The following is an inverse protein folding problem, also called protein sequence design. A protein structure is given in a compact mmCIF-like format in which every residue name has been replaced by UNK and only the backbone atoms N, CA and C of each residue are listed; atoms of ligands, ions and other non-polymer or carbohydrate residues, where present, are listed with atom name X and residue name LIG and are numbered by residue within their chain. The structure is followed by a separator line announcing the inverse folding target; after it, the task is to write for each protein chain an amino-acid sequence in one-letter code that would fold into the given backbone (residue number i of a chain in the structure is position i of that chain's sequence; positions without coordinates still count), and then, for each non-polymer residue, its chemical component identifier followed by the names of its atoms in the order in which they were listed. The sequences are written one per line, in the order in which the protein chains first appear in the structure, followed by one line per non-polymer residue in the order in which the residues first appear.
data_IF_548835297740
#
_entry.id   IF_548835297740
#
_cell.length_a   1.000
_cell.length_b   1.000
_cell.length_c   1.000
_cell.angle_alpha   90.00
_cell.angle_beta   90.00
_cell.angle_gamma   90.00
#
_symmetry.space_group_name_H-M   'P 1'
#
loop_
_entity.id
_entity.type
_entity.pdbx_description
1 polymer ?
#
# COMPACT_ATOMS: atom_id res chain seq x y z
N UNK A 1 -40.71 61.84 8.67
CA UNK A 1 -39.91 61.25 9.15
C UNK A 1 -39.36 59.77 9.20
N UNK A 2 -38.72 59.37 8.58
CA UNK A 2 -37.86 58.18 8.04
C UNK A 2 -37.57 57.26 9.38
N UNK A 3 -38.02 55.98 9.67
CA UNK A 3 -37.64 55.23 10.47
C UNK A 3 -37.03 53.53 9.71
N UNK A 4 -36.00 53.99 9.42
CA UNK A 4 -35.11 52.66 8.70
C UNK A 4 -35.34 51.57 9.69
N UNK A 5 -36.22 50.63 9.38
CA UNK A 5 -35.84 49.43 10.03
C UNK A 5 -34.46 48.51 9.40
N UNK A 6 -33.67 48.60 10.18
CA UNK A 6 -32.26 47.27 9.66
C UNK A 6 -32.68 46.00 9.35
N UNK A 7 -32.81 45.56 8.43
CA UNK A 7 -32.70 44.28 7.98
C UNK A 7 -31.55 43.39 9.00
N UNK A 8 -31.34 42.78 10.13
CA UNK A 8 -30.03 42.47 10.45
C UNK A 8 -30.59 40.70 9.31
N UNK A 9 -29.38 40.46 8.45
CA UNK A 9 -28.98 39.19 7.67
C UNK A 9 -27.63 38.36 8.77
N UNK A 10 -28.45 37.38 8.99
CA UNK A 10 -27.82 36.53 9.81
C UNK A 10 -26.65 35.48 8.70
N UNK A 11 -25.95 35.93 8.17
CA UNK A 11 -24.94 35.03 7.51
C UNK A 11 -24.61 34.11 8.22
N UNK A 12 -25.02 32.61 8.16
CA UNK A 12 -24.56 31.47 8.52
C UNK A 12 -23.46 30.87 7.61
N UNK A 13 -22.13 31.27 8.49
CA UNK A 13 -20.73 31.02 7.91
C UNK A 13 -20.64 29.01 8.04
N UNK A 14 -21.59 28.14 7.30
CA UNK A 14 -20.71 26.72 6.95
C UNK A 14 -19.39 26.73 6.84
N UNK A 15 -18.88 26.91 8.00
CA UNK A 15 -17.78 26.10 8.04
C UNK A 15 -16.91 24.74 7.91
N UNK A 16 -16.76 24.63 6.23
CA UNK A 16 -16.28 22.82 6.33
C UNK A 16 -15.81 23.10 7.51
N UNK A 17 -16.26 21.32 8.55
CA UNK A 17 -15.54 20.77 9.54
C UNK A 17 -14.49 20.11 8.47
N UNK A 18 -12.94 20.59 8.09
CA UNK A 18 -12.01 19.66 7.78
C UNK A 18 -11.46 19.03 8.77
N UNK A 19 -11.94 17.46 8.71
CA UNK A 19 -11.31 16.58 9.94
C UNK A 19 -10.35 15.90 9.38
N UNK A 20 -9.27 16.39 9.73
CA UNK A 20 -7.90 15.81 9.89
C UNK A 20 -7.91 14.85 10.87
N UNK A 21 -8.49 13.81 10.33
CA UNK A 21 -8.15 12.96 10.70
C UNK A 21 -6.46 12.20 11.34
N UNK A 22 -6.14 11.77 12.45
CA UNK A 22 -4.95 11.75 13.00
C UNK A 22 -5.24 10.23 12.22
N UNK A 23 -3.83 10.28 11.17
CA UNK A 23 -3.72 9.45 10.93
C UNK A 23 -3.22 8.21 11.71
N UNK A 24 -3.76 7.43 12.63
CA UNK A 24 -3.43 6.18 13.04
C UNK A 24 -2.81 5.03 12.46
N UNK A 25 -1.92 4.68 12.41
CA UNK A 25 -1.10 3.87 11.87
C UNK A 25 -1.90 2.35 12.55
N UNK A 26 -2.64 1.68 11.24
CA UNK A 26 -2.77 0.57 12.01
C UNK A 26 -2.80 -0.79 11.08
N UNK A 27 -3.04 -2.09 11.39
CA UNK A 27 -3.20 -3.50 10.43
C UNK A 27 -4.10 -3.54 10.07
N UNK A 28 -4.69 -3.44 9.02
CA UNK A 28 -6.27 -3.70 8.32
C UNK A 28 -6.79 -5.13 8.91
N UNK A 29 -7.69 -5.68 9.80
CA UNK A 29 -8.16 -6.80 10.34
C UNK A 29 -8.00 -7.95 9.33
N UNK A 30 -7.88 -8.74 10.42
CA UNK A 30 -7.85 -10.11 9.63
C UNK A 30 -9.46 -10.23 8.99
N UNK A 31 -9.57 -11.05 7.94
CA UNK A 31 -11.61 -10.90 7.31
C UNK A 31 -11.79 -9.69 6.97
N UNK A 32 -11.15 -8.53 7.06
CA UNK A 32 -11.83 -7.43 6.73
C UNK A 32 -12.54 -6.92 5.38
N UNK A 33 -13.43 -6.34 5.13
CA UNK A 33 -13.25 -6.03 3.47
C UNK A 33 -12.39 -5.01 2.76
N UNK A 34 -11.80 -4.11 4.56
CA UNK A 34 -10.54 -3.56 3.73
C UNK A 34 -9.03 -4.45 3.57
N UNK A 35 -8.88 -5.40 4.32
CA UNK A 35 -8.04 -6.30 3.83
C UNK A 35 -7.90 -6.67 2.89
N UNK A 36 -9.11 -7.58 2.47
CA UNK A 36 -9.72 -8.62 1.01
C UNK A 36 -9.63 -7.20 -0.30
N UNK A 37 -9.92 -6.09 -0.22
CA UNK A 37 -9.62 -4.89 -1.23
C UNK A 37 -8.42 -5.06 -1.45
N UNK A 38 -7.18 -4.84 -0.67
CA UNK A 38 -5.73 -4.39 -0.78
C UNK A 38 -5.15 -5.66 -1.50
N UNK A 39 -5.72 -6.68 -0.96
CA UNK A 39 -5.05 -8.56 -1.68
C UNK A 39 -5.89 -8.64 -2.81
N UNK A 40 -6.97 -8.40 -3.37
CA UNK A 40 -7.18 -7.76 -4.70
C UNK A 40 -6.30 -7.18 -5.62
N UNK A 41 -6.19 -5.98 -5.28
CA UNK A 41 -5.45 -5.53 -6.02
C UNK A 41 -4.19 -6.12 -6.53
N UNK A 42 -3.23 -6.66 -5.30
CA UNK A 42 -1.99 -7.45 -5.58
C UNK A 42 -2.58 -8.55 -6.59
N UNK A 43 -3.42 -9.27 -5.78
CA UNK A 43 -3.94 -10.20 -6.82
C UNK A 43 -3.85 -9.59 -8.69
N UNK A 44 -4.70 -8.94 -8.86
CA UNK A 44 -5.16 -8.26 -10.24
C UNK A 44 -3.67 -7.94 -10.82
N UNK A 45 -2.78 -7.27 -10.07
CA UNK A 45 -1.36 -7.05 -10.21
C UNK A 45 -0.79 -7.95 -10.89
N UNK A 46 -0.63 -9.21 -9.86
CA UNK A 46 0.52 -10.32 -10.20
C UNK A 46 0.03 -11.18 -10.85
N UNK A 47 -1.29 -11.66 -11.07
CA UNK A 47 -1.70 -12.57 -11.53
C UNK A 47 -1.07 -12.31 -12.82
N UNK A 48 -1.13 -12.37 -14.00
CA UNK A 48 -0.41 -11.91 -15.10
C UNK A 48 0.62 -12.21 -15.18
N UNK A 49 1.71 -11.82 -14.13
CA UNK A 49 2.79 -12.02 -14.29
C UNK A 49 3.43 -13.97 -13.88
N UNK A 50 2.43 -14.32 -13.27
CA UNK A 50 1.95 -15.50 -13.00
C UNK A 50 1.43 -16.41 -14.17
N UNK A 51 1.28 -15.88 -15.40
CA UNK A 51 0.52 -16.68 -16.14
C UNK A 51 -0.72 -16.94 -15.81
N UNK A 52 -1.56 -16.47 -15.18
CA UNK A 52 -2.87 -16.92 -14.64
C UNK A 52 -2.77 -18.29 -13.41
N UNK A 53 -1.79 -18.14 -12.67
CA UNK A 53 -2.00 -19.19 -11.60
C UNK A 53 -2.51 -18.46 -10.76
N UNK A 54 -3.38 -19.40 -9.75
CA UNK A 54 -4.36 -18.65 -8.73
C UNK A 54 -3.36 -18.41 -7.70
N UNK A 55 -2.64 -17.70 -7.25
CA UNK A 55 -1.89 -16.75 -6.59
C UNK A 55 -2.88 -16.81 -4.74
N UNK A 56 -1.72 -16.81 -3.58
CA UNK A 56 -2.82 -16.37 -2.38
C UNK A 56 -1.50 -15.66 -1.90
N UNK A 57 -1.82 -14.87 -1.19
CA UNK A 57 -0.78 -13.87 -0.66
C UNK A 57 -0.39 -13.50 1.10
N UNK A 58 0.38 -14.26 1.56
CA UNK A 58 0.52 -14.45 3.09
C UNK A 58 1.04 -13.32 3.58
N UNK A 59 0.47 -12.15 4.56
CA UNK A 59 1.26 -11.54 5.63
C UNK A 59 2.47 -12.20 6.04
N UNK A 60 3.43 -11.56 5.97
CA UNK A 60 4.50 -11.67 6.60
C UNK A 60 4.98 -10.50 7.68
N UNK A 61 5.83 -10.69 8.68
CA UNK A 61 6.40 -9.94 9.49
C UNK A 61 5.46 -9.15 9.73
N UNK A 62 6.14 -7.07 10.40
CA UNK A 62 5.35 -6.06 10.71
C UNK A 62 5.05 -5.43 9.88
N UNK A 63 5.27 -5.51 8.49
CA UNK A 63 5.24 -4.97 7.36
C UNK A 63 4.08 -4.69 6.73
N UNK A 64 2.48 -4.73 7.61
CA UNK A 64 1.68 -4.29 7.02
C UNK A 64 0.95 -3.36 7.73
N UNK A 65 0.45 -2.36 7.47
CA UNK A 65 0.02 -1.08 8.20
C UNK A 65 -0.65 -0.23 7.11
N UNK A 66 -1.85 0.39 7.27
CA UNK A 66 -2.44 1.34 6.88
C UNK A 66 -2.24 2.25 7.85
N UNK A 67 -3.01 4.00 7.27
CA UNK A 67 -3.49 4.58 7.61
C UNK A 67 -4.77 4.90 6.89
N UNK A 68 -5.78 4.22 6.73
CA UNK A 68 -6.91 4.59 5.28
C UNK A 68 -6.63 5.34 4.45
N UNK A 69 -5.57 6.19 3.68
CA UNK A 69 -5.68 6.71 2.62
C UNK A 69 -4.38 5.83 2.14
N UNK A 70 -3.12 5.47 2.58
CA UNK A 70 -2.12 4.42 2.48
C UNK A 70 -1.88 3.16 2.83
N UNK A 71 -1.47 2.30 2.36
CA UNK A 71 -1.07 1.43 2.81
C UNK A 71 0.38 0.84 2.18
N UNK A 72 1.53 0.23 3.17
CA UNK A 72 2.84 -0.26 3.00
C UNK A 72 2.29 -2.06 3.70
N UNK A 73 2.58 -2.32 2.54
CA UNK A 73 2.49 -4.26 2.55
C UNK A 73 3.86 -4.55 1.94
N UNK A 74 4.42 -5.81 2.65
CA UNK A 74 5.44 -7.04 2.33
C UNK A 74 4.21 -8.82 2.80
N UNK A 75 4.05 -8.77 1.23
CA UNK A 75 3.39 -10.19 1.70
C UNK A 75 4.65 -11.59 0.55
N UNK A 76 4.74 -12.32 1.17
CA UNK A 76 4.85 -13.67 0.51
C UNK A 76 3.78 -14.36 -0.37
N UNK A 77 4.27 -14.42 -1.81
CA UNK A 77 3.29 -14.90 -2.61
C UNK A 77 3.39 -16.45 -3.02
N UNK A 78 2.22 -17.15 -2.99
CA UNK A 78 2.43 -18.63 -2.91
C UNK A 78 0.52 -19.04 -4.21
N UNK A 79 1.03 -20.46 -4.54
CA UNK A 79 -0.18 -20.59 -5.25
C UNK A 79 -1.40 -21.00 -3.77
N UNK A 80 -2.53 -21.16 -4.56
CA UNK A 80 -3.83 -21.71 -4.21
C UNK A 80 -3.30 -22.91 -2.98
N UNK A 81 -3.45 -22.69 -1.67
CA UNK A 81 -3.37 -24.27 -0.86
C UNK A 81 -1.81 -24.51 -0.47
N UNK A 82 -1.45 -22.76 -0.45
CA UNK A 82 0.42 -22.55 0.28
C UNK A 82 1.40 -23.47 -0.45
N UNK A 83 1.30 -24.11 -1.61
CA UNK A 83 2.67 -24.51 -2.12
C UNK A 83 3.15 -23.22 -2.90
N UNK A 84 4.78 -23.26 -3.46
CA UNK A 84 5.45 -21.99 -3.62
C UNK A 84 5.06 -21.88 -5.30
N UNK A 85 5.28 -20.69 -5.37
CA UNK A 85 4.69 -19.88 -6.92
C UNK A 85 5.51 -21.57 -8.21
N UNK A 86 5.15 -21.33 -9.13
CA UNK A 86 5.96 -22.04 -10.31
C UNK A 86 6.61 -21.14 -11.05
N UNK A 87 7.89 -20.40 -11.24
CA UNK A 87 8.28 -19.72 -11.45
C UNK A 87 8.82 -19.86 -13.40
N UNK A 88 9.30 -21.19 -13.38
CA UNK A 88 8.93 -21.67 -14.63
C UNK A 88 7.87 -21.14 -15.57
N UNK A 89 6.71 -20.93 -15.10
CA UNK A 89 5.36 -20.90 -15.50
C UNK A 89 4.93 -19.04 -15.48
N UNK A 90 6.16 -18.14 -15.44
CA UNK A 90 5.70 -16.37 -15.14
C UNK A 90 6.94 -15.73 -15.69
N UNK A 91 6.34 -14.47 -15.88
CA UNK A 91 7.64 -13.44 -16.47
C UNK A 91 8.77 -13.51 -16.00
N UNK A 92 9.18 -14.01 -14.89
CA UNK A 92 10.38 -14.44 -14.11
C UNK A 92 11.37 -15.50 -13.98
N UNK A 93 10.84 -16.43 -14.77
CA UNK A 93 11.64 -17.64 -15.35
C UNK A 93 13.02 -17.05 -15.39
N UNK A 94 13.45 -16.58 -16.14
CA UNK A 94 15.36 -16.17 -16.49
C UNK A 94 15.70 -15.69 -15.01
N UNK A 95 15.03 -14.97 -14.25
CA UNK A 95 15.58 -14.52 -12.90
C UNK A 95 15.73 -15.98 -12.10
N UNK A 96 15.05 -16.67 -11.97
CA UNK A 96 14.42 -18.63 -11.37
C UNK A 96 15.84 -18.55 -11.64
N UNK A 97 16.05 -19.48 -12.90
CA UNK A 97 16.81 -19.87 -13.91
C UNK A 97 17.82 -19.37 -13.36
N UNK A 98 18.17 -18.26 -13.50
CA UNK A 98 19.55 -17.49 -13.14
C UNK A 98 19.66 -17.60 -11.56
N UNK A 99 19.09 -18.27 -10.99
CA UNK A 99 19.80 -17.85 -9.33
C UNK A 99 19.29 -16.89 -8.71
N UNK A 100 18.97 -15.93 -9.36
CA UNK A 100 18.47 -14.53 -8.52
C UNK A 100 17.56 -14.26 -7.79
N UNK A 101 16.45 -15.07 -7.88
CA UNK A 101 15.79 -15.21 -6.94
C UNK A 101 15.75 -15.72 -5.70
N UNK A 102 16.07 -15.29 -4.45
CA UNK A 102 16.17 -15.90 -3.23
C UNK A 102 14.99 -15.12 -2.38
N UNK A 103 13.99 -15.07 -2.40
CA UNK A 103 12.88 -14.66 -1.71
C UNK A 103 11.56 -15.04 -3.05
N UNK A 104 10.61 -15.24 -1.74
CA UNK A 104 8.99 -14.88 -2.93
C UNK A 104 8.28 -13.66 -1.90
N UNK A 105 9.08 -12.75 -1.29
CA UNK A 105 8.51 -11.72 -1.09
C UNK A 105 8.04 -10.34 -2.00
N UNK A 106 7.33 -9.74 -1.62
CA UNK A 106 6.59 -8.36 -2.88
C UNK A 106 6.64 -7.42 -1.64
N UNK A 107 7.43 -6.51 -1.92
CA UNK A 107 6.88 -5.38 -1.03
C UNK A 107 5.93 -4.36 -2.17
N UNK A 108 5.08 -3.70 -1.56
CA UNK A 108 3.51 -2.67 -2.54
C UNK A 108 2.91 -1.66 -1.47
N UNK A 109 3.36 -0.41 -2.07
CA UNK A 109 2.66 0.36 -1.57
C UNK A 109 1.14 1.08 -2.34
N UNK A 110 0.34 0.91 -1.67
CA UNK A 110 -0.59 0.74 -2.46
C UNK A 110 -1.83 2.50 -1.93
N UNK A 111 -2.65 3.23 -2.62
CA UNK A 111 -3.13 3.91 -2.34
C UNK A 111 -4.55 4.36 -3.03
N UNK A 112 -5.50 4.99 -1.96
CA UNK A 112 -6.96 5.07 -1.70
C UNK A 112 -7.49 6.11 -2.85
N UNK A 113 -7.93 6.03 -3.89
CA UNK A 113 -7.96 7.26 -4.71
C UNK A 113 -9.78 6.79 -4.87
N UNK A 114 -10.16 7.82 -4.97
CA UNK A 114 -11.94 7.84 -5.00
C UNK A 114 -12.83 6.63 -4.48
N UNK A 115 -12.35 6.32 -3.27
CA UNK A 115 -12.88 4.85 -2.47
C UNK A 115 -12.34 4.05 -2.99
N UNK A 116 -11.54 3.52 -3.98
CA UNK A 116 -10.65 2.60 -4.54
C UNK A 116 -8.72 2.56 -4.45
N UNK A 117 -8.85 1.09 -3.79
CA UNK A 117 -7.53 0.87 -3.73
C UNK A 117 -6.70 0.69 -5.34
N UNK A 118 -5.39 1.47 -5.47
CA UNK A 118 -4.40 1.18 -6.42
C UNK A 118 -3.13 0.66 -5.90
N UNK A 119 -2.30 0.19 -6.75
CA UNK A 119 -0.82 0.28 -6.39
C UNK A 119 0.03 1.05 -7.23
N UNK A 120 0.33 1.58 -6.34
CA UNK A 120 1.25 2.69 -6.79
C UNK A 120 2.89 2.23 -7.02
N UNK A 121 3.28 1.37 -6.17
CA UNK A 121 5.28 1.05 -6.83
C UNK A 121 4.68 0.21 -5.79
N UNK A 122 5.51 -1.38 -6.32
CA UNK A 122 6.07 -2.55 -5.92
C UNK A 122 7.62 -2.73 -6.43
N UNK A 123 8.31 -3.96 -5.36
CA UNK A 123 9.62 -4.73 -5.75
C UNK A 123 9.54 -5.95 -5.22
N UNK A 124 9.93 -6.40 -6.59
CA UNK A 124 9.38 -8.19 -6.61
C UNK A 124 10.60 -9.27 -6.08
N UNK A 125 10.56 -9.96 -5.00
CA UNK A 125 11.84 -10.76 -4.80
C UNK A 125 13.17 -9.77 -4.05
N UNK A 126 13.01 -8.89 -3.51
CA UNK A 126 14.06 -8.27 -2.99
C UNK A 126 15.00 -8.76 -2.06
N UNK A 127 16.37 -9.28 -2.31
CA UNK A 127 17.17 -9.41 -1.27
C UNK A 127 17.26 -8.94 0.19
N UNK A 128 16.89 -7.70 -0.18
CA UNK A 128 17.41 -6.36 1.44
C UNK A 128 15.55 -5.96 1.37
N UNK A 129 16.19 -4.80 2.40
CA UNK A 129 14.46 -4.00 2.16
C UNK A 129 14.79 -2.53 1.90
N UNK A 130 14.53 -2.75 0.35
CA UNK A 130 14.30 -1.89 -0.89
C UNK A 130 14.09 -0.31 -0.41
N UNK A 131 12.92 -0.23 0.39
CA UNK A 131 11.63 0.75 0.48
C UNK A 131 12.13 1.81 1.35
N UNK A 132 13.38 1.84 1.71
CA UNK A 132 13.93 2.98 2.96
C UNK A 132 13.23 4.49 2.55
N UNK A 133 13.06 4.54 1.34
CA UNK A 133 13.14 6.14 0.73
C UNK A 133 11.79 6.63 0.18
N UNK A 134 10.99 5.43 -0.22
CA UNK A 134 9.54 5.54 -0.63
C UNK A 134 8.70 6.65 -0.05
N UNK A 135 8.74 6.35 1.45
CA UNK A 135 8.31 8.05 2.14
C UNK A 135 8.49 9.11 1.79
N UNK A 136 9.57 9.33 1.18
CA UNK A 136 10.36 10.93 0.66
C UNK A 136 9.52 10.65 -1.17
N UNK A 137 10.00 10.33 -1.53
CA UNK A 137 9.45 9.81 -3.10
C UNK A 137 8.36 9.87 -3.22
N UNK A 138 7.48 9.04 -2.84
CA UNK A 138 5.59 9.12 -2.81
C UNK A 138 5.44 10.14 -1.82
N UNK A 139 5.83 11.07 -1.44
CA UNK A 139 5.14 11.63 -0.42
C UNK A 139 3.88 10.62 0.61
N UNK A 140 4.79 10.19 0.91
CA UNK A 140 3.82 9.33 2.12
C UNK A 140 4.32 9.43 3.42
N UNK A 141 3.49 9.46 4.55
CA UNK A 141 4.06 9.52 6.35
C UNK A 141 4.98 8.59 6.32
N UNK A 142 6.39 9.28 6.69
CA UNK A 142 7.19 8.20 7.28
C UNK A 142 6.55 6.62 8.43
N UNK A 143 6.44 7.25 9.10
CA UNK A 143 5.64 6.54 10.28
C UNK A 143 4.89 5.08 9.43
N UNK A 144 4.24 5.30 8.64
CA UNK A 144 3.58 4.09 7.54
C UNK A 144 4.76 3.20 7.50
N UNK A 145 5.72 2.94 7.35
CA UNK A 145 7.08 2.03 6.98
C UNK A 145 7.38 1.10 8.23
N UNK A 146 7.40 2.61 9.50
CA UNK A 146 8.29 1.37 10.80
C UNK A 146 9.69 1.56 10.92
N UNK A 147 10.27 0.22 10.75
CA UNK A 147 11.30 -0.13 11.08
C UNK A 147 11.98 0.02 9.07
N UNK A 148 11.10 -0.25 8.64
CA UNK A 148 11.49 -0.35 7.16
C UNK A 148 12.00 0.96 6.49
N UNK A 149 12.06 2.30 7.36
CA UNK A 149 12.31 3.54 7.51
C UNK A 149 13.52 3.70 7.61
N UNK A 150 13.93 3.36 8.83
CA UNK A 150 15.62 3.30 9.68
C UNK A 150 16.50 2.88 9.29
N UNK A 151 16.20 1.75 7.63
CA UNK A 151 17.56 1.27 6.90
C UNK A 151 17.65 2.03 6.03
N UNK A 152 16.99 3.54 5.77
CA UNK A 152 17.22 4.10 4.29
C UNK A 152 18.09 5.51 4.80
N UNK A 153 19.73 5.30 5.47
CA UNK A 153 20.17 6.32 5.46
C UNK A 153 20.82 7.35 5.09
N UNK A 154 21.06 6.58 3.19
CA UNK A 154 21.19 7.79 3.14
C UNK A 154 20.12 7.83 1.46
N UNK A 155 18.85 8.45 1.73
CA UNK A 155 17.72 9.28 0.38
C UNK A 155 17.93 10.28 -0.07
N UNK A 156 19.55 10.55 -0.79
CA UNK A 156 19.24 11.02 -1.40
C UNK A 156 19.28 11.00 -2.92
N UNK A 157 19.17 11.81 -3.53
CA UNK A 157 18.34 11.48 -4.97
C UNK A 157 19.11 10.56 -5.73
N UNK A 158 18.64 9.01 -5.98
CA UNK A 158 18.75 8.84 -7.23
C UNK A 158 18.49 9.07 -8.39
#
# INVERSE_FOLDING_TARGET
MKKHAICFIIIAVLMPFISFSQNKIYEPARGSEERKLQMDVLRNEFTPAFNGQKLIFEVTGNFYKSNGNWVFIYVNVYQQGGKPVDFNNSKYKKEYEEEMIDSNGIFALLKKINNKWALVTHIDFPTDVPVGCWWKEYNVPKNLFGSAAQDATDCEAQ
#
